data_IF_415371265631
#
_entry.id   IF_415371265631
#
_cell.length_a   1.000
_cell.length_b   1.000
_cell.length_c   1.000
_cell.angle_alpha   90.00
_cell.angle_beta   90.00
_cell.angle_gamma   90.00
#
_symmetry.space_group_name_H-M   'P 1'
#
loop_
_entity.id
_entity.type
_entity.pdbx_description
1 polymer ?
#
# COMPACT_ATOMS: atom_id res chain seq x y z
N UNK A 1 2.71 -17.59 -10.66
CA UNK A 1 3.06 -16.72 -9.56
C UNK A 1 4.84 -16.62 -9.09
N UNK A 2 5.16 -15.27 -8.91
CA UNK A 2 6.51 -15.63 -8.76
C UNK A 2 7.26 -15.97 -7.33
N UNK A 3 7.39 -16.50 -7.08
CA UNK A 3 8.26 -16.82 -5.49
C UNK A 3 8.71 -15.55 -4.79
N UNK A 4 8.90 -14.50 -5.52
CA UNK A 4 9.06 -12.92 -4.83
C UNK A 4 7.59 -12.27 -4.17
N UNK A 5 7.05 -12.48 -4.88
CA UNK A 5 5.52 -12.10 -4.53
C UNK A 5 5.07 -12.91 -3.43
N UNK A 6 5.16 -14.30 -3.76
CA UNK A 6 4.63 -15.38 -2.32
C UNK A 6 5.23 -14.76 -1.23
N UNK A 7 7.02 -14.33 -1.52
CA UNK A 7 7.66 -14.43 -0.36
C UNK A 7 6.86 -12.79 0.44
N UNK A 8 6.35 -11.56 -0.39
CA UNK A 8 5.80 -10.15 0.23
C UNK A 8 4.66 -10.96 0.70
N UNK A 9 3.79 -11.73 0.00
CA UNK A 9 2.35 -11.91 0.86
C UNK A 9 2.59 -12.79 2.35
N UNK A 10 3.75 -13.64 2.43
CA UNK A 10 4.15 -14.11 3.83
C UNK A 10 4.29 -13.54 4.21
N UNK A 11 5.27 -12.30 4.46
CA UNK A 11 5.75 -11.37 4.93
C UNK A 11 4.85 -10.30 5.59
N UNK A 12 4.08 -9.70 4.93
CA UNK A 12 2.88 -9.14 5.03
C UNK A 12 1.92 -9.69 5.99
N UNK A 13 1.80 -10.57 5.78
CA UNK A 13 0.96 -12.24 6.60
C UNK A 13 1.24 -12.57 8.32
N UNK A 14 2.46 -12.21 8.20
CA UNK A 14 3.73 -13.25 9.29
C UNK A 14 2.83 -12.32 10.87
N UNK A 15 2.80 -12.92 11.46
CA UNK A 15 2.37 -12.36 13.39
C UNK A 15 3.37 -11.45 13.78
N UNK A 16 4.26 -10.87 13.20
CA UNK A 16 5.25 -9.92 13.80
C UNK A 16 4.95 -8.85 13.63
N UNK A 17 4.99 -8.17 14.75
CA UNK A 17 4.72 -6.53 14.54
C UNK A 17 5.31 -5.86 13.78
N UNK A 18 4.59 -4.73 12.77
CA UNK A 18 5.16 -4.01 11.58
C UNK A 18 6.52 -3.78 11.89
N UNK A 19 6.82 -3.06 12.94
CA UNK A 19 8.97 -2.64 13.52
C UNK A 19 9.22 -3.21 13.56
N UNK A 20 9.40 -5.00 13.48
CA UNK A 20 10.10 -5.63 13.83
C UNK A 20 10.26 -5.98 12.53
N UNK A 21 9.22 -6.28 11.26
CA UNK A 21 8.95 -6.64 9.70
C UNK A 21 10.52 -6.05 9.11
N UNK A 22 9.98 -4.66 9.64
CA UNK A 22 11.29 -3.14 8.81
C UNK A 22 12.00 -3.81 9.50
N UNK A 23 12.47 -3.79 10.23
CA UNK A 23 14.02 -4.12 10.92
C UNK A 23 14.56 -5.42 9.99
N UNK A 24 13.98 -6.35 10.22
CA UNK A 24 14.42 -7.78 9.39
C UNK A 24 14.59 -7.24 8.24
N UNK A 25 13.84 -6.41 7.10
CA UNK A 25 13.98 -5.82 5.60
C UNK A 25 15.18 -4.90 5.73
N UNK A 26 15.21 -4.20 7.25
CA UNK A 26 16.66 -3.28 6.79
C UNK A 26 18.01 -4.60 6.94
N UNK A 27 18.14 -5.84 7.52
CA UNK A 27 18.84 -6.69 7.51
C UNK A 27 19.37 -7.76 6.06
N UNK A 28 17.91 -7.78 5.52
CA UNK A 28 17.34 -9.05 5.07
C UNK A 28 16.55 -8.55 3.95
N UNK A 29 17.29 -7.62 2.96
CA UNK A 29 16.50 -6.78 1.92
C UNK A 29 15.54 -7.90 0.68
N UNK A 30 16.43 -8.76 0.60
CA UNK A 30 15.77 -9.95 -0.26
C UNK A 30 14.41 -10.61 0.72
N UNK A 31 13.01 -10.77 0.32
CA UNK A 31 12.12 -11.12 0.89
C UNK A 31 11.97 -12.85 1.04
N UNK A 32 12.73 -13.54 0.28
CA UNK A 32 13.04 -14.83 0.46
C UNK A 32 13.95 -15.36 1.41
N UNK A 33 15.34 -14.50 1.53
CA UNK A 33 16.13 -14.43 2.30
C UNK A 33 15.75 -13.92 3.82
N UNK A 34 15.07 -12.95 4.48
CA UNK A 34 13.76 -12.69 5.27
C UNK A 34 13.25 -13.40 5.37
N UNK A 35 12.42 -14.23 5.30
CA UNK A 35 11.25 -15.10 5.07
C UNK A 35 11.92 -16.55 6.08
N UNK A 36 13.85 -16.77 5.28
CA UNK A 36 14.27 -18.10 6.12
C UNK A 36 15.67 -17.42 7.13
N UNK A 37 15.65 -15.87 7.38
CA UNK A 37 16.52 -15.77 8.10
C UNK A 37 16.79 -16.10 9.66
N UNK A 38 17.84 -16.36 10.24
CA UNK A 38 17.52 -16.42 11.70
C UNK A 38 17.53 -15.45 12.51
N UNK A 39 16.20 -14.60 13.26
CA UNK A 39 16.03 -13.60 13.61
C UNK A 39 16.43 -13.62 14.96
N UNK A 40 17.67 -14.47 15.55
CA UNK A 40 18.94 -14.31 16.48
C UNK A 40 19.59 -13.66 16.80
N UNK A 41 20.20 -13.23 15.39
CA UNK A 41 21.15 -12.52 14.92
C UNK A 41 21.01 -10.96 14.75
N UNK A 42 20.13 -10.58 15.03
CA UNK A 42 19.04 -8.93 14.85
C UNK A 42 19.25 -8.51 16.36
N UNK A 43 19.56 -7.13 16.86
CA UNK A 43 19.71 -6.34 17.54
C UNK A 43 18.34 -6.90 18.42
N UNK A 44 18.53 -7.08 19.32
CA UNK A 44 17.66 -7.35 20.71
C UNK A 44 16.56 -6.05 21.32
N UNK A 45 15.72 -5.73 20.29
CA UNK A 45 14.87 -4.43 20.71
C UNK A 45 13.62 -4.88 21.32
N UNK A 46 12.99 -4.73 21.90
CA UNK A 46 11.79 -4.74 22.58
C UNK A 46 10.75 -5.71 22.02
N UNK A 47 11.36 -7.05 21.57
CA UNK A 47 10.46 -8.15 20.96
C UNK A 47 10.97 -9.58 21.68
N UNK A 48 9.46 -10.01 22.20
CA UNK A 48 9.30 -11.09 23.39
C UNK A 48 10.03 -12.38 22.45
N UNK A 49 10.68 -13.67 22.92
CA UNK A 49 11.10 -14.52 22.72
C UNK A 49 10.61 -15.39 21.68
N UNK A 50 9.54 -15.06 21.04
CA UNK A 50 8.17 -16.01 20.46
C UNK A 50 8.98 -16.29 18.89
N UNK A 51 9.65 -16.84 18.25
CA UNK A 51 10.00 -17.06 17.22
C UNK A 51 11.69 -16.90 16.51
N UNK A 52 12.64 -17.55 16.24
CA UNK A 52 13.51 -17.04 15.78
C UNK A 52 13.58 -16.61 14.14
N UNK A 53 12.25 -16.85 13.44
CA UNK A 53 12.16 -16.66 11.95
C UNK A 53 10.59 -15.87 11.62
N UNK A 54 10.89 -15.57 10.86
CA UNK A 54 9.41 -14.81 10.38
C UNK A 54 8.07 -15.76 10.11
N UNK A 55 7.89 -16.16 11.16
CA UNK A 55 6.59 -17.30 10.83
C UNK A 55 5.56 -16.73 10.39
N UNK A 56 4.83 -17.68 10.01
CA UNK A 56 2.96 -17.23 9.25
C UNK A 56 2.80 -18.34 10.78
N UNK A 57 1.86 -17.12 11.04
CA UNK A 57 0.92 -17.30 12.48
C UNK A 57 -0.19 -18.51 12.69
N UNK A 58 0.45 -19.93 12.02
CA UNK A 58 0.10 -21.11 11.72
C UNK A 58 -1.25 -20.90 10.61
N UNK A 59 -2.57 -22.08 10.58
CA UNK A 59 -3.50 -22.30 9.68
C UNK A 59 -4.10 -21.20 8.80
N UNK A 60 -4.50 -19.74 10.05
CA UNK A 60 -5.14 -18.96 9.61
C UNK A 60 -4.39 -18.07 8.58
N UNK A 61 -2.57 -17.83 8.73
CA UNK A 61 -2.00 -16.57 7.98
C UNK A 61 -2.04 -17.29 6.74
N UNK A 62 -1.69 -18.54 6.58
CA UNK A 62 -1.96 -19.65 5.69
C UNK A 62 -2.76 -19.65 4.46
N UNK A 63 -4.21 -19.71 5.14
CA UNK A 63 -5.56 -19.52 3.83
C UNK A 63 -5.48 -17.49 3.52
N UNK A 64 -4.81 -16.92 4.66
CA UNK A 64 -4.96 -15.10 4.35
C UNK A 64 -3.90 -15.13 3.12
N UNK A 65 -2.74 -15.86 2.98
CA UNK A 65 -2.03 -15.60 1.90
C UNK A 65 -2.71 -16.75 0.38
N UNK A 66 -3.00 -18.09 0.94
CA UNK A 66 -3.74 -18.35 0.08
C UNK A 66 -4.83 -17.38 -0.82
N UNK A 67 -5.96 -16.65 -0.18
CA UNK A 67 -6.54 -15.54 -0.34
C UNK A 67 -6.09 -14.61 -1.35
N UNK A 68 -4.48 -13.86 -0.58
CA UNK A 68 -4.17 -12.95 -1.22
C UNK A 68 -3.28 -13.17 -2.40
N UNK A 69 -3.15 -14.39 -2.77
CA UNK A 69 -2.45 -14.93 -3.83
C UNK A 69 -3.36 -15.40 -5.32
N UNK A 70 -4.40 -15.82 -4.69
CA UNK A 70 -5.92 -15.52 -5.41
C UNK A 70 -6.37 -14.74 -6.43
N UNK A 71 -6.20 -13.45 -5.61
CA UNK A 71 -6.62 -12.12 -5.95
C UNK A 71 -4.97 -11.85 -6.59
N UNK A 72 -4.10 -11.59 -6.20
CA UNK A 72 -2.97 -11.26 -6.97
C UNK A 72 -2.61 -11.85 -8.19
N UNK A 73 -3.36 -13.03 -8.67
CA UNK A 73 -3.65 -13.85 -9.38
C UNK A 73 -4.34 -12.88 -11.26
N UNK A 74 -5.49 -12.09 -10.49
CA UNK A 74 -6.30 -11.09 -11.48
C UNK A 74 -5.29 -10.59 -11.83
N UNK A 75 -6.11 -9.87 -13.35
CA UNK A 75 -5.19 -8.97 -13.78
C UNK A 75 -5.42 -7.20 -13.42
N UNK A 76 -4.73 -7.04 -13.62
CA UNK A 76 -3.96 -5.52 -12.83
C UNK A 76 -3.62 -5.76 -11.43
N UNK A 77 -3.66 -6.78 -10.81
CA UNK A 77 -3.26 -7.01 -9.25
C UNK A 77 -1.89 -6.71 -9.23
N UNK A 78 -1.23 -6.57 -8.42
CA UNK A 78 0.47 -6.47 -7.93
C UNK A 78 0.30 -6.11 -6.50
N UNK A 79 1.92 -6.72 -6.25
CA UNK A 79 2.19 -6.52 -4.67
C UNK A 79 3.67 -5.86 -4.51
N UNK A 80 4.19 -4.84 -4.12
CA UNK A 80 5.21 -4.17 -3.90
C UNK A 80 5.43 -4.32 -2.39
N UNK A 81 6.70 -4.79 -2.69
CA UNK A 81 7.35 -4.93 -0.71
C UNK A 81 8.41 -3.68 -0.83
N UNK A 82 8.49 -2.98 0.54
CA UNK A 82 9.28 -2.13 0.59
C UNK A 82 10.78 -1.74 0.70
N UNK A 83 11.59 -3.14 0.28
CA UNK A 83 12.49 -3.29 -0.39
C UNK A 83 12.61 -3.20 -1.99
N UNK A 84 11.33 -3.37 -2.48
CA UNK A 84 11.41 -3.25 -4.21
C UNK A 84 11.39 -2.00 -4.47
N UNK A 85 12.31 -1.91 -5.78
CA UNK A 85 12.61 -0.42 -6.36
C UNK A 85 11.24 0.00 -6.64
N UNK A 86 10.67 -0.63 -7.14
CA UNK A 86 8.84 -0.10 -7.12
C UNK A 86 8.35 0.31 -6.37
N UNK A 87 8.31 0.64 -5.05
CA UNK A 87 8.07 0.81 -3.73
C UNK A 87 8.21 2.77 -3.83
N UNK A 88 6.78 3.37 -3.40
CA UNK A 88 7.13 4.96 -3.94
C UNK A 88 8.41 5.66 -2.83
N UNK A 89 8.85 6.46 -3.13
CA UNK A 89 10.13 7.09 -2.76
C UNK A 89 9.75 7.64 -1.27
N UNK A 90 8.86 8.54 -1.56
CA UNK A 90 7.99 9.67 -0.18
C UNK A 90 7.79 8.54 0.42
N UNK A 91 6.92 7.13 0.37
CA UNK A 91 6.26 6.50 1.05
C UNK A 91 6.91 5.87 2.30
N UNK A 92 8.52 5.47 1.71
CA UNK A 92 9.21 4.57 2.31
C UNK A 92 9.83 5.56 3.60
N UNK A 93 9.75 6.80 3.01
CA UNK A 93 10.29 7.44 4.42
C UNK A 93 9.59 8.14 5.38
N UNK A 94 8.53 8.22 5.44
CA UNK A 94 7.25 8.09 6.68
C UNK A 94 7.87 7.53 7.70
N UNK A 95 7.93 7.73 9.38
CA UNK A 95 8.17 6.92 9.91
C UNK A 95 7.70 5.57 10.37
N UNK A 96 6.52 5.18 9.45
CA UNK A 96 6.18 3.93 10.06
C UNK A 96 5.62 3.27 8.30
N UNK A 97 6.42 3.30 7.19
CA UNK A 97 6.19 2.69 6.16
C UNK A 97 5.44 1.67 6.21
N UNK A 98 4.32 1.10 5.43
CA UNK A 98 4.09 -0.20 5.33
C UNK A 98 5.23 -1.25 4.87
N UNK A 99 4.97 -2.32 5.04
CA UNK A 99 6.35 -3.45 4.74
C UNK A 99 5.81 -4.09 3.15
N UNK A 100 4.64 -4.24 2.84
CA UNK A 100 3.80 -4.13 1.53
C UNK A 100 2.63 -3.45 0.90
N UNK A 101 2.83 -3.08 -0.06
CA UNK A 101 1.47 -2.70 -0.89
C UNK A 101 0.79 -3.34 -1.27
N UNK A 102 -0.50 -3.41 -1.67
CA UNK A 102 -1.12 -4.19 -2.37
C UNK A 102 -2.07 -3.20 -3.62
N UNK A 103 -1.63 -3.25 -4.66
CA UNK A 103 -1.64 -1.92 -5.77
C UNK A 103 -3.12 -2.69 -6.73
N UNK A 104 -4.19 -2.37 -7.35
CA UNK A 104 -5.31 -2.87 -8.71
C UNK A 104 -5.15 -1.61 -9.61
N UNK A 105 -4.60 -1.80 -10.77
CA UNK A 105 -4.97 -0.82 -11.86
C UNK A 105 -3.11 -0.30 -11.79
N UNK A 106 -2.81 0.70 -12.29
CA UNK A 106 -1.24 1.24 -12.98
C UNK A 106 -0.46 1.77 -12.38
N UNK A 107 0.70 0.46 -11.68
CA UNK A 107 1.27 1.19 -10.53
C UNK A 107 2.74 1.75 -10.83
N UNK A 108 2.88 2.06 -12.20
CA UNK A 108 3.77 3.24 -12.63
C UNK A 108 3.12 4.50 -11.96
N UNK A 109 2.53 4.54 -11.94
CA UNK A 109 1.55 6.13 -11.17
C UNK A 109 2.35 6.51 -10.05
N UNK A 110 3.00 5.20 -8.82
CA UNK A 110 3.47 5.38 -7.39
C UNK A 110 4.25 5.94 -7.68
N UNK A 111 5.51 6.19 -8.74
CA UNK A 111 6.53 6.60 -9.38
C UNK A 111 6.30 8.08 -9.94
N UNK A 112 5.42 8.58 -9.76
CA UNK A 112 5.44 9.93 -10.88
C UNK A 112 4.70 11.01 -9.81
N UNK A 113 5.33 12.13 -10.24
CA UNK A 113 5.20 13.87 -9.29
C UNK A 113 3.50 13.32 -8.70
N UNK A 114 3.51 13.17 -7.12
CA UNK A 114 1.82 13.24 -6.73
C UNK A 114 1.58 14.20 -5.65
N UNK A 115 0.44 14.81 -5.39
CA UNK A 115 -0.07 15.63 -4.84
C UNK A 115 -1.20 15.01 -4.02
N UNK A 116 -1.42 15.15 -2.67
CA UNK A 116 -2.32 14.56 -1.83
C UNK A 116 -3.45 15.60 -1.45
N UNK A 117 -4.71 15.60 -2.22
CA UNK A 117 -6.42 16.40 -2.09
C UNK A 117 -6.30 15.29 -0.94
N UNK A 118 -7.12 15.88 0.65
CA UNK A 118 -7.80 15.64 1.21
C UNK A 118 -8.77 16.43 2.38
N UNK A 119 -9.50 15.83 2.49
CA UNK A 119 -11.14 17.35 3.17
C UNK A 119 -11.56 16.48 4.09
N UNK A 120 -12.44 17.57 4.17
CA UNK A 120 -14.36 17.06 5.11
C UNK A 120 -14.89 16.01 4.08
N UNK A 121 -15.56 14.95 5.24
CA UNK A 121 -16.38 13.99 4.84
C UNK A 121 -17.91 14.52 3.79
N UNK A 122 -17.87 16.00 4.26
CA UNK A 122 -19.66 16.38 4.23
C UNK A 122 -18.69 18.53 4.27
N UNK A 123 -18.30 18.58 2.75
CA UNK A 123 -17.72 19.47 2.42
C UNK A 123 -18.86 20.68 1.75
N UNK A 124 -18.51 22.10 2.30
CA UNK A 124 -19.32 22.83 1.89
C UNK A 124 -19.48 23.08 0.20
N UNK A 125 -20.75 22.63 -1.03
CA UNK A 125 -20.34 23.21 -2.31
C UNK A 125 -18.99 23.81 -2.64
N UNK A 126 -18.92 24.91 -2.57
CA UNK A 126 -17.35 25.52 -2.67
C UNK A 126 -16.30 24.80 -2.57
N UNK A 127 -16.22 23.77 -1.55
CA UNK A 127 -14.95 23.21 -0.82
C UNK A 127 -15.09 22.38 -2.20
N UNK A 128 -15.95 21.41 -2.54
CA UNK A 128 -15.96 20.22 -3.59
C UNK A 128 -15.47 20.77 -4.89
N UNK A 129 -16.17 21.85 -4.98
CA UNK A 129 -15.85 22.60 -6.65
C UNK A 129 -14.63 23.08 -6.59
N UNK A 130 -14.08 23.82 -5.76
CA UNK A 130 -12.67 23.89 -5.56
C UNK A 130 -11.45 22.73 -5.75
N UNK A 131 -11.77 21.65 -5.01
CA UNK A 131 -10.86 20.20 -4.56
C UNK A 131 -11.19 19.56 -5.97
N UNK A 132 -12.66 19.64 -6.88
CA UNK A 132 -12.48 19.25 -7.69
C UNK A 132 -11.72 20.29 -9.48
N UNK A 133 -11.69 20.94 -9.05
CA UNK A 133 -11.26 21.83 -10.07
C UNK A 133 -9.38 22.13 -10.03
N UNK A 134 -8.75 22.13 -8.64
CA UNK A 134 -7.93 22.04 -8.58
C UNK A 134 -7.01 20.49 -8.96
N UNK A 135 -7.69 19.20 -8.89
CA UNK A 135 -7.52 18.04 -9.30
C UNK A 135 -7.54 18.16 -10.64
N UNK A 136 -8.66 18.61 -11.55
CA UNK A 136 -8.51 18.66 -12.44
C UNK A 136 -7.07 19.11 -13.42
N UNK A 137 -6.94 20.87 -12.94
CA UNK A 137 -5.67 21.36 -13.16
C UNK A 137 -3.92 20.60 -12.98
N UNK A 138 -3.96 20.05 -12.19
CA UNK A 138 -3.62 18.81 -11.65
C UNK A 138 -3.12 18.16 -12.82
N UNK A 139 -4.13 17.15 -13.08
CA UNK A 139 -4.07 16.23 -13.63
C UNK A 139 -3.89 16.19 -15.14
N UNK A 140 -4.28 17.58 -14.96
CA UNK A 140 -4.23 17.80 -16.89
C UNK A 140 -2.72 18.28 -17.21
N UNK A 141 -1.73 18.76 -15.96
CA UNK A 141 -0.86 18.87 -16.45
C UNK A 141 0.60 17.08 -16.19
N UNK A 142 -0.23 16.24 -16.09
CA UNK A 142 0.33 14.93 -15.47
C UNK A 142 0.45 14.55 -13.75
N UNK A 143 0.29 15.64 -13.21
CA UNK A 143 0.40 15.45 -11.93
C UNK A 143 -0.62 14.45 -11.17
N UNK A 144 0.02 13.55 -10.43
CA UNK A 144 -0.93 12.02 -10.08
C UNK A 144 -1.68 12.72 -8.51
N UNK A 145 -2.93 12.90 -8.58
CA UNK A 145 -3.91 13.58 -7.65
C UNK A 145 -4.00 12.06 -6.56
N UNK A 146 -3.63 11.87 -5.31
CA UNK A 146 -3.30 11.66 -4.66
C UNK A 146 -4.59 11.58 -3.45
N UNK A 147 -5.37 10.63 -3.43
CA UNK A 147 -6.32 10.77 -1.91
C UNK A 147 -7.41 9.36 -1.68
N UNK A 148 -7.99 9.79 -0.69
CA UNK A 148 -8.53 8.28 0.45
C UNK A 148 -9.55 7.45 -0.03
N UNK A 149 -10.77 7.72 -0.85
CA UNK A 149 -11.78 7.27 -1.95
C UNK A 149 -12.73 7.77 -0.75
N UNK A 150 -12.62 8.52 0.35
CA UNK A 150 -14.01 9.11 1.11
C UNK A 150 -14.99 9.59 0.82
N UNK A 151 -15.93 9.98 1.34
CA UNK A 151 -17.00 10.65 0.45
C UNK A 151 -16.58 12.60 0.61
N UNK A 152 -17.05 13.15 -0.28
CA UNK A 152 -16.37 14.68 0.09
C UNK A 152 -15.82 15.08 -0.93
N UNK A 153 -14.71 15.65 -0.24
CA UNK A 153 -13.54 16.33 -0.61
C UNK A 153 -12.65 15.33 -1.96
N UNK A 154 -12.30 14.09 -1.20
CA UNK A 154 -11.20 12.67 -1.92
C UNK A 154 -12.21 12.51 -3.03
N UNK A 155 -13.35 12.25 -3.05
CA UNK A 155 -14.61 11.90 -3.77
C UNK A 155 -14.48 13.12 -5.12
N UNK A 156 -14.52 14.11 -4.21
CA UNK A 156 -14.43 15.45 -5.62
C UNK A 156 -12.93 15.88 -6.34
N UNK A 157 -11.86 15.39 -5.42
CA UNK A 157 -10.52 15.36 -5.99
C UNK A 157 -10.57 14.30 -7.24
N UNK A 158 -11.09 13.23 -7.16
CA UNK A 158 -10.89 11.75 -8.17
C UNK A 158 -11.66 12.39 -8.52
N UNK A 159 -12.59 12.77 -8.84
CA UNK A 159 -13.55 13.21 -9.97
C UNK A 159 -13.06 13.85 -10.97
N UNK A 160 -12.26 15.20 -9.97
CA UNK A 160 -11.76 16.39 -10.98
C UNK A 160 -10.47 15.96 -12.27
N UNK A 161 -9.64 14.93 -11.67
CA UNK A 161 -8.81 13.89 -12.08
C UNK A 161 -8.94 13.36 -13.73
N UNK A 162 -10.34 12.39 -13.25
CA UNK A 162 -10.92 11.68 -13.79
C UNK A 162 -11.56 12.29 -14.95
N UNK A 163 -12.06 13.41 -14.85
CA UNK A 163 -12.84 14.15 -16.21
C UNK A 163 -12.09 14.54 -16.99
N UNK A 164 -10.77 14.88 -16.99
CA UNK A 164 -9.63 15.38 -17.78
C UNK A 164 -9.00 13.76 -18.18
N UNK A 165 -9.61 12.56 -17.71
CA UNK A 165 -8.52 11.33 -18.05
C UNK A 165 -6.94 11.19 -17.26
N UNK A 166 -6.78 12.30 -16.48
CA UNK A 166 -5.80 12.29 -15.61
C UNK A 166 -4.96 11.19 -14.92
N UNK A 167 -4.05 11.13 -14.28
CA UNK A 167 -3.48 10.43 -13.28
C UNK A 167 -4.19 10.31 -11.69
N UNK A 168 -4.76 9.56 -11.28
CA UNK A 168 -4.99 9.56 -9.94
C UNK A 168 -4.53 7.87 -8.99
N UNK A 169 -5.00 8.27 -7.72
CA UNK A 169 -4.18 7.23 -6.95
C UNK A 169 -5.03 7.78 -5.54
N UNK A 170 -5.75 5.73 -5.63
CA UNK A 170 -6.58 6.03 -4.35
C UNK A 170 -5.99 5.09 -3.12
N UNK A 171 -5.61 5.84 -1.43
CA UNK A 171 -5.15 5.17 -1.01
C UNK A 171 -5.93 4.52 0.31
N UNK A 172 -6.56 3.16 -0.05
CA UNK A 172 -7.45 2.84 0.59
C UNK A 172 -6.82 2.16 2.20
N UNK A 173 -7.56 2.13 3.47
CA UNK A 173 -7.40 1.02 4.69
C UNK A 173 -8.56 -0.46 4.60
N UNK A 174 -9.32 -0.13 3.82
CA UNK A 174 -10.04 -1.25 2.99
C UNK A 174 -9.06 -2.04 2.53
N UNK A 175 -9.57 -3.66 2.51
CA UNK A 175 -8.90 -4.96 1.60
C UNK A 175 -9.65 -4.14 0.39
N UNK A 176 -8.43 -4.46 -1.12
CA UNK A 176 -9.32 -4.02 -2.13
C UNK A 176 -10.38 -4.27 -2.95
N UNK A 177 -11.04 -5.52 -2.31
CA UNK A 177 -11.98 -6.36 -3.17
C UNK A 177 -12.90 -5.88 -2.14
N UNK A 178 -13.43 -4.97 -1.33
CA UNK A 178 -13.93 -4.27 -0.43
C UNK A 178 -14.58 -3.23 -0.87
N UNK A 179 -15.89 -3.08 -1.66
CA UNK A 179 -16.24 -1.90 -2.09
C UNK A 179 -16.50 -0.54 -0.85
N UNK A 180 -15.68 0.57 -1.17
CA UNK A 180 -15.65 1.93 -0.43
C UNK A 180 -15.70 3.08 -1.26
N UNK A 181 -16.29 4.72 -0.83
CA UNK A 181 -17.33 4.40 0.52
C UNK A 181 -18.35 3.15 0.27
N UNK A 182 -18.97 3.15 1.35
CA UNK A 182 -20.13 1.95 1.17
C UNK A 182 -21.25 3.14 1.63
N UNK A 183 -22.46 3.27 0.36
CA UNK A 183 -23.24 4.02 0.41
C UNK A 183 -24.60 3.25 1.30
#
# INVERSE_FOLDING_TARGET
MDERNLAWLRIGRATLPESIKRVVLQHFPDPLEALSADLSVLPRQNWSRSGSRLTLGGRSSERLVAQDAKWLASPGHSVIGLTDPKFPALLREISCPPVVLYCTGDESLLQGPALAIVGSRNPTPTGVETAHDFASELATIGVVVASGLALGIDSAAHRGALKVRGPTIAACATGLDIVYPRC
#
